data_IF_748180103313
#
_entry.id   IF_748180103313
#
_cell.length_a   1.000
_cell.length_b   1.000
_cell.length_c   1.000
_cell.angle_alpha   90.00
_cell.angle_beta   90.00
_cell.angle_gamma   90.00
#
_symmetry.space_group_name_H-M   'P 1'
#
loop_
_entity.id
_entity.type
_entity.pdbx_description
1 polymer ?
#
# COMPACT_ATOMS: atom_id res chain seq x y z
N UNK A 1 2.96 6.35 9.06
CA UNK A 1 3.67 7.07 10.12
C UNK A 1 3.43 8.57 9.75
N UNK A 2 3.60 8.79 8.62
CA UNK A 2 3.78 10.61 7.90
C UNK A 2 2.36 11.23 8.68
N UNK A 3 1.07 10.27 8.86
CA UNK A 3 -0.22 10.90 9.49
C UNK A 3 0.35 11.25 10.84
N UNK A 4 1.37 10.20 11.70
CA UNK A 4 1.25 10.77 13.13
C UNK A 4 2.03 12.11 13.35
N UNK A 5 3.05 12.35 12.27
CA UNK A 5 3.64 13.22 12.50
C UNK A 5 3.15 15.01 12.18
N UNK A 6 2.27 14.32 10.91
CA UNK A 6 1.11 16.04 10.67
C UNK A 6 0.14 15.83 12.07
N UNK A 7 -0.05 14.84 12.49
CA UNK A 7 -1.12 14.91 13.63
C UNK A 7 -0.23 15.27 14.58
N UNK A 8 1.22 14.77 14.74
CA UNK A 8 2.17 15.79 16.04
C UNK A 8 2.50 16.95 16.00
N UNK A 9 1.86 17.31 14.82
CA UNK A 9 2.31 18.70 14.33
C UNK A 9 1.57 19.48 14.39
N UNK A 10 -0.05 18.87 14.16
CA UNK A 10 -1.12 19.44 14.77
C UNK A 10 -1.19 19.91 16.44
N UNK A 11 -0.98 18.85 16.67
CA UNK A 11 -1.01 18.81 18.37
C UNK A 11 0.28 19.94 18.90
N UNK A 12 1.31 19.98 18.42
CA UNK A 12 2.03 20.74 19.02
C UNK A 12 1.47 22.49 18.42
N UNK A 13 0.90 22.82 17.16
CA UNK A 13 0.08 24.09 17.08
C UNK A 13 -1.01 24.13 17.64
N UNK A 14 -1.80 23.47 18.17
CA UNK A 14 -2.20 23.07 19.44
C UNK A 14 -2.51 23.51 20.57
N UNK A 15 -1.61 23.50 20.86
CA UNK A 15 -0.51 23.55 22.46
C UNK A 15 0.16 24.24 22.37
N UNK A 16 0.60 25.06 20.88
CA UNK A 16 1.14 26.69 21.16
C UNK A 16 0.46 27.64 21.00
N UNK A 17 -1.33 27.28 20.28
CA UNK A 17 -2.45 28.28 20.54
C UNK A 17 -3.22 28.49 21.93
N UNK A 18 -2.27 27.46 23.17
CA UNK A 18 -2.82 27.45 24.60
C UNK A 18 -1.76 27.82 24.92
N UNK A 19 -0.20 27.98 24.65
CA UNK A 19 0.72 27.99 25.31
C UNK A 19 1.42 29.84 24.79
N UNK A 20 1.75 30.83 25.24
CA UNK A 20 2.23 32.05 24.36
C UNK A 20 3.58 32.04 24.64
N UNK A 21 4.44 30.92 23.78
CA UNK A 21 5.91 31.34 23.33
C UNK A 21 6.26 31.47 21.55
N UNK A 22 6.17 32.72 21.33
CA UNK A 22 5.86 33.42 20.30
C UNK A 22 7.38 33.06 19.24
N UNK A 23 8.07 32.73 19.91
CA UNK A 23 9.67 32.67 19.42
C UNK A 23 10.25 31.13 18.82
N UNK A 24 9.06 30.37 19.46
CA UNK A 24 9.53 28.88 18.91
C UNK A 24 9.15 28.00 17.70
N UNK A 25 8.00 29.09 17.36
CA UNK A 25 7.62 28.49 15.57
C UNK A 25 7.85 28.47 14.89
N UNK A 26 8.54 29.66 14.25
CA UNK A 26 10.24 29.26 13.19
C UNK A 26 10.80 28.02 13.39
N UNK A 27 11.26 27.88 14.26
CA UNK A 27 12.36 26.81 14.91
C UNK A 27 11.41 25.44 14.83
N UNK A 28 10.19 25.31 15.32
CA UNK A 28 9.14 24.03 15.18
C UNK A 28 8.69 23.73 13.54
N UNK A 29 8.29 24.85 12.97
CA UNK A 29 8.25 24.41 11.33
C UNK A 29 9.77 24.14 11.04
N UNK A 30 10.85 24.49 11.01
CA UNK A 30 12.22 24.56 10.95
C UNK A 30 12.12 22.80 10.62
N UNK A 31 12.30 22.30 11.93
CA UNK A 31 12.00 21.23 12.69
C UNK A 31 11.50 19.82 11.86
N UNK A 32 10.16 20.40 11.69
CA UNK A 32 8.91 19.82 11.17
C UNK A 32 9.73 19.28 9.40
N UNK A 33 10.08 20.31 8.78
CA UNK A 33 10.49 20.24 7.73
C UNK A 33 11.95 19.57 7.58
N UNK A 34 13.05 19.71 8.49
CA UNK A 34 14.11 18.31 8.52
C UNK A 34 13.50 17.06 7.87
N UNK A 35 12.49 16.78 9.21
CA UNK A 35 12.26 15.83 9.79
C UNK A 35 11.42 15.20 8.70
N UNK A 36 10.41 15.70 7.81
CA UNK A 36 10.21 15.57 6.39
C UNK A 36 10.93 15.34 5.60
N UNK A 37 12.56 16.01 5.65
CA UNK A 37 13.04 15.81 3.90
C UNK A 37 13.83 14.40 4.98
N UNK A 38 14.23 14.32 5.81
CA UNK A 38 14.52 12.96 6.42
C UNK A 38 13.69 11.63 5.84
N UNK A 39 12.58 11.85 5.93
CA UNK A 39 11.83 10.64 5.85
C UNK A 39 11.85 10.08 4.65
N UNK A 40 11.87 11.61 3.64
CA UNK A 40 11.60 11.64 2.30
C UNK A 40 13.14 10.93 1.70
N UNK A 41 14.04 10.90 2.35
CA UNK A 41 15.52 10.52 2.02
C UNK A 41 15.19 8.95 2.14
N UNK A 42 15.01 8.74 3.48
CA UNK A 42 14.61 7.14 3.66
C UNK A 42 13.37 6.36 2.83
N UNK A 43 12.44 7.54 2.42
CA UNK A 43 11.51 5.91 1.48
C UNK A 43 12.45 6.08 -0.28
N UNK A 44 13.28 7.23 -0.36
CA UNK A 44 14.27 7.39 -1.78
C UNK A 44 15.17 5.81 -1.39
N UNK A 45 15.79 5.50 -0.78
CA UNK A 45 16.51 4.30 -0.26
C UNK A 45 15.84 2.98 -0.03
N UNK A 46 14.38 2.96 0.43
CA UNK A 46 13.07 1.60 0.15
C UNK A 46 13.31 1.61 -1.35
N UNK A 47 13.25 2.64 -2.00
CA UNK A 47 12.62 2.35 -3.30
C UNK A 47 14.06 2.11 -4.04
N UNK A 48 14.67 2.51 -3.89
CA UNK A 48 16.42 2.46 -4.53
C UNK A 48 16.51 0.33 -4.60
N UNK A 49 15.96 0.20 -2.96
CA UNK A 49 16.64 -1.37 -2.70
C UNK A 49 15.36 -2.31 -3.59
N UNK A 50 14.25 -1.55 -3.37
CA UNK A 50 13.09 -2.55 -4.25
C UNK A 50 13.71 -2.23 -5.69
N UNK A 51 14.53 -1.23 -6.21
CA UNK A 51 14.46 -1.44 -7.68
C UNK A 51 15.59 -2.33 -7.80
N UNK A 52 16.48 -2.58 -7.08
CA UNK A 52 17.84 -3.45 -6.74
C UNK A 52 17.23 -5.19 -6.99
N UNK A 53 16.04 -5.22 -6.14
CA UNK A 53 15.38 -6.56 -5.88
C UNK A 53 14.56 -7.06 -6.98
N UNK A 54 13.59 -5.61 -7.74
CA UNK A 54 13.24 -6.36 -9.29
C UNK A 54 14.08 -6.64 -10.20
N UNK A 55 15.31 -5.86 -10.18
CA UNK A 55 16.20 -6.28 -11.13
C UNK A 55 16.83 -7.50 -10.86
N UNK A 56 17.37 -7.65 -9.84
CA UNK A 56 17.60 -9.59 -9.45
C UNK A 56 16.59 -10.39 -9.72
N UNK A 57 15.72 -9.81 -9.31
CA UNK A 57 14.27 -11.14 -9.57
C UNK A 57 14.22 -11.08 -11.20
N UNK A 58 14.36 -10.32 -11.87
CA UNK A 58 14.24 -10.45 -13.16
C UNK A 58 15.23 -11.16 -13.71
N UNK A 59 16.58 -11.14 -13.49
CA UNK A 59 18.05 -11.84 -14.17
C UNK A 59 18.05 -13.23 -13.75
N UNK A 60 17.42 -13.58 -12.10
CA UNK A 60 17.14 -14.93 -11.55
C UNK A 60 15.90 -15.67 -12.63
N UNK A 61 15.15 -15.21 -12.68
CA UNK A 61 13.74 -15.56 -13.55
C UNK A 61 14.26 -15.68 -15.06
N UNK A 62 14.81 -15.04 -15.35
CA UNK A 62 15.92 -14.99 -17.02
C UNK A 62 16.50 -16.26 -16.81
N UNK A 63 17.50 -16.64 -15.42
CA UNK A 63 18.42 -17.53 -16.07
C UNK A 63 17.26 -18.76 -15.56
N UNK A 64 16.74 -18.94 -15.13
CA UNK A 64 15.74 -19.86 -14.75
C UNK A 64 14.62 -20.78 -15.87
N UNK A 65 14.17 -19.85 -16.58
CA UNK A 65 14.15 -19.76 -18.57
C UNK A 65 15.04 -20.38 -19.30
N UNK A 66 16.54 -19.89 -19.06
CA UNK A 66 17.63 -20.59 -19.86
C UNK A 66 17.79 -21.62 -19.34
N UNK A 67 17.70 -22.23 -18.04
CA UNK A 67 17.86 -23.08 -17.78
C UNK A 67 16.66 -24.61 -18.14
N UNK A 68 15.31 -24.34 -17.99
CA UNK A 68 14.44 -24.51 -18.37
C UNK A 68 14.72 -25.20 -19.86
N UNK A 69 14.93 -24.18 -21.21
CA UNK A 69 14.90 -24.21 -22.25
C UNK A 69 15.73 -25.32 -22.56
N UNK A 70 17.22 -25.45 -21.62
CA UNK A 70 18.31 -26.38 -21.76
C UNK A 70 17.86 -27.79 -21.33
N UNK A 71 17.19 -27.95 -20.26
CA UNK A 71 16.17 -29.38 -19.61
C UNK A 71 15.49 -30.05 -21.06
N UNK A 72 14.53 -28.70 -21.44
CA UNK A 72 13.67 -29.27 -22.41
C UNK A 72 14.40 -29.75 -23.64
N UNK A 73 15.36 -28.96 -24.58
CA UNK A 73 15.93 -29.50 -25.31
C UNK A 73 16.95 -30.89 -25.40
N UNK A 74 17.20 -30.66 -23.71
CA UNK A 74 18.01 -32.13 -23.72
C UNK A 74 16.74 -33.27 -23.43
N UNK A 75 16.43 -33.21 -23.13
CA UNK A 75 15.40 -34.16 -23.23
C UNK A 75 14.58 -34.96 -24.19
N UNK A 76 14.27 -33.59 -25.27
CA UNK A 76 14.33 -34.02 -26.99
C UNK A 76 15.48 -34.79 -27.06
N UNK A 77 16.20 -34.47 -26.94
CA UNK A 77 17.31 -35.22 -27.77
C UNK A 77 17.89 -36.82 -27.35
N UNK A 78 17.40 -36.72 -25.91
CA UNK A 78 17.55 -38.02 -24.76
C UNK A 78 16.54 -39.29 -25.73
N UNK A 79 15.32 -38.46 -25.97
CA UNK A 79 14.37 -39.29 -26.44
C UNK A 79 14.64 -40.13 -27.77
N UNK A 80 15.02 -39.11 -28.63
CA UNK A 80 15.27 -39.07 -29.46
C UNK A 80 16.62 -40.39 -30.24
N UNK A 81 17.55 -40.94 -29.28
CA UNK A 81 18.59 -41.79 -28.66
C UNK A 81 18.19 -43.03 -27.94
N UNK A 82 17.06 -42.68 -27.28
CA UNK A 82 16.23 -44.10 -26.50
C UNK A 82 17.10 -43.78 -25.47
N UNK A 83 17.56 -42.56 -24.55
CA UNK A 83 18.32 -42.51 -23.18
C UNK A 83 17.08 -41.68 -22.12
N UNK A 84 16.33 -43.55 -22.13
CA UNK A 84 15.57 -42.89 -21.08
C UNK A 84 15.69 -42.75 -19.88
N UNK A 85 16.76 -42.78 -19.34
CA UNK A 85 17.05 -42.03 -17.61
C UNK A 85 17.58 -40.13 -17.63
N UNK A 86 18.11 -39.97 -19.38
CA UNK A 86 18.40 -38.75 -19.21
C UNK A 86 16.91 -37.91 -19.76
N UNK A 87 16.15 -38.44 -20.41
CA UNK A 87 15.24 -37.95 -20.61
C UNK A 87 14.48 -37.74 -19.52
N UNK A 88 14.14 -38.65 -18.27
CA UNK A 88 13.57 -38.54 -17.49
C UNK A 88 14.09 -37.83 -16.61
N UNK A 89 15.08 -37.56 -16.32
CA UNK A 89 15.84 -36.85 -15.35
C UNK A 89 15.92 -34.79 -16.11
N UNK A 90 16.42 -34.76 -17.26
CA UNK A 90 15.80 -33.54 -17.95
C UNK A 90 14.35 -33.02 -18.01
N UNK A 91 13.37 -34.04 -17.62
CA UNK A 91 12.15 -33.72 -17.45
C UNK A 91 11.92 -33.34 -15.75
N UNK A 92 12.39 -33.95 -15.22
CA UNK A 92 12.35 -33.61 -13.45
C UNK A 92 12.80 -32.05 -13.64
N UNK A 93 13.78 -31.46 -13.90
CA UNK A 93 14.53 -30.33 -13.73
C UNK A 93 13.87 -29.52 -14.64
N UNK A 94 13.76 -29.69 -15.64
CA UNK A 94 13.00 -28.54 -16.45
C UNK A 94 11.06 -28.56 -15.24
N UNK A 95 10.59 -29.49 -15.34
CA UNK A 95 9.38 -28.80 -14.04
C UNK A 95 10.09 -28.36 -12.80
N UNK A 96 10.81 -28.49 -12.57
CA UNK A 96 12.02 -27.14 -11.17
C UNK A 96 12.02 -26.21 -11.57
N UNK A 97 12.56 -25.78 -13.11
CA UNK A 97 12.78 -24.75 -13.26
C UNK A 97 11.32 -24.01 -13.43
N UNK A 98 10.95 -24.26 -14.38
CA UNK A 98 9.40 -23.76 -14.56
C UNK A 98 8.73 -23.55 -13.08
N UNK A 99 8.65 -24.49 -11.85
CA UNK A 99 8.36 -23.98 -10.74
C UNK A 99 8.82 -22.74 -10.16
N UNK A 100 10.11 -22.59 -10.33
CA UNK A 100 11.00 -22.09 -9.77
C UNK A 100 10.30 -20.42 -10.73
N UNK A 101 10.78 -20.25 -11.54
CA UNK A 101 10.61 -19.30 -12.92
C UNK A 101 9.12 -18.91 -12.37
N UNK A 102 8.15 -19.42 -12.34
CA UNK A 102 6.52 -18.85 -12.45
C UNK A 102 6.44 -18.42 -10.66
N UNK A 103 7.11 -18.85 -9.50
CA UNK A 103 7.42 -18.03 -8.02
C UNK A 103 8.08 -16.33 -8.23
N UNK A 104 9.61 -16.47 -9.05
CA UNK A 104 10.18 -15.40 -9.59
C UNK A 104 9.00 -14.66 -10.17
N UNK A 105 8.42 -14.61 -11.14
CA UNK A 105 6.99 -14.10 -11.97
C UNK A 105 6.29 -13.61 -10.87
N UNK A 106 5.80 -14.27 -9.85
CA UNK A 106 4.95 -13.69 -9.04
C UNK A 106 5.40 -12.98 -7.97
N UNK A 107 6.78 -13.22 -7.60
CA UNK A 107 7.37 -12.31 -6.70
C UNK A 107 7.83 -11.05 -7.54
N UNK A 108 7.62 -10.76 -8.28
CA UNK A 108 8.06 -9.85 -9.49
C UNK A 108 6.97 -8.81 -9.58
N UNK A 109 5.98 -9.53 -9.58
CA UNK A 109 4.42 -8.75 -9.62
C UNK A 109 4.24 -8.14 -8.16
N UNK A 110 4.44 -8.44 -7.34
CA UNK A 110 4.54 -7.89 -6.18
C UNK A 110 5.78 -6.98 -5.88
N UNK A 111 7.04 -7.12 -6.02
CA UNK A 111 7.43 -5.94 -5.58
C UNK A 111 7.37 -4.60 -7.03
N UNK A 112 6.84 -5.31 -7.52
CA UNK A 112 6.46 -4.30 -8.62
C UNK A 112 5.49 -3.24 -8.32
N UNK A 113 4.20 -3.82 -7.87
CA UNK A 113 3.32 -3.16 -7.05
C UNK A 113 3.70 -2.60 -5.80
N UNK A 114 4.33 -2.92 -4.90
CA UNK A 114 4.98 -2.48 -3.62
C UNK A 114 5.91 -1.21 -4.35
N UNK A 115 6.80 -1.14 -5.23
CA UNK A 115 7.40 -0.07 -5.61
C UNK A 115 6.55 1.01 -6.14
N UNK A 116 5.47 0.69 -7.39
CA UNK A 116 4.32 1.61 -7.53
C UNK A 116 4.08 2.60 -6.03
N UNK A 117 3.50 1.64 -5.27
CA UNK A 117 2.76 2.31 -3.77
C UNK A 117 4.14 3.11 -3.60
N UNK A 118 5.27 2.63 -2.88
CA UNK A 118 5.84 3.25 -2.53
C UNK A 118 6.41 5.04 -3.45
N UNK A 119 6.40 4.82 -4.93
CA UNK A 119 6.36 5.68 -5.34
C UNK A 119 5.35 6.72 -5.22
N UNK A 120 4.39 5.96 -5.16
CA UNK A 120 2.98 7.23 -4.69
C UNK A 120 3.16 8.07 -3.03
N UNK A 121 3.41 7.32 -2.56
CA UNK A 121 3.62 7.89 -1.29
C UNK A 121 4.71 9.09 -1.37
N UNK A 122 5.73 8.49 -2.18
CA UNK A 122 6.97 10.07 -1.92
C UNK A 122 6.18 11.03 -2.42
N UNK A 123 5.37 10.75 -3.46
CA UNK A 123 4.78 12.02 -4.35
C UNK A 123 3.79 13.00 -3.55
N UNK A 124 3.29 11.81 -2.74
CA UNK A 124 2.02 12.44 -1.78
C UNK A 124 2.85 13.50 -0.65
N UNK A 125 4.02 12.26 0.17
CA UNK A 125 4.87 13.33 0.49
C UNK A 125 5.76 14.83 0.40
N UNK A 126 6.21 14.63 -1.15
CA UNK A 126 6.53 15.75 -1.95
C UNK A 126 5.49 17.31 -2.02
N UNK A 127 4.08 16.91 -2.06
CA UNK A 127 3.12 17.48 -1.97
C UNK A 127 2.76 18.10 -0.67
N UNK A 128 3.30 17.26 0.31
CA UNK A 128 2.91 17.71 1.93
C UNK A 128 3.87 18.78 2.23
N UNK A 129 5.43 18.36 1.49
CA UNK A 129 6.69 19.01 2.03
C UNK A 129 6.39 20.78 1.56
N UNK A 130 5.63 20.87 -0.03
CA UNK A 130 5.74 21.63 -0.54
C UNK A 130 4.73 22.75 -0.04
N UNK A 131 3.68 22.10 0.87
CA UNK A 131 2.71 22.79 1.26
C UNK A 131 3.43 23.27 2.72
N UNK A 132 3.93 22.47 3.54
CA UNK A 132 4.62 22.89 4.85
C UNK A 132 5.69 23.98 4.44
N UNK A 133 6.53 24.21 3.26
CA UNK A 133 7.27 24.86 3.34
C UNK A 133 6.27 26.70 2.90
N UNK A 134 5.23 26.21 2.07
CA UNK A 134 4.78 27.55 1.98
C UNK A 134 4.16 28.37 3.20
N UNK A 135 3.51 27.41 4.06
CA UNK A 135 2.72 27.51 5.19
C UNK A 135 4.13 28.31 6.41
N UNK A 136 4.96 27.77 6.45
CA UNK A 136 5.96 28.65 7.23
C UNK A 136 6.14 30.11 5.90
N UNK A 137 6.53 30.19 5.32
CA UNK A 137 6.62 31.32 4.46
C UNK A 137 5.77 32.21 4.82
N UNK A 138 4.42 31.40 4.39
CA UNK A 138 3.11 32.70 5.41
C UNK A 138 3.86 32.88 6.85
N UNK A 139 3.86 32.42 7.57
CA UNK A 139 4.07 32.30 9.03
C UNK A 139 5.49 33.77 9.04
N UNK A 140 6.33 33.45 8.47
CA UNK A 140 7.87 34.58 8.28
C UNK A 140 7.16 35.76 7.75
N UNK A 141 6.33 36.16 6.87
CA UNK A 141 5.33 37.17 6.40
C UNK A 141 4.63 37.47 6.96
N UNK A 142 3.57 36.86 7.79
CA UNK A 142 2.89 37.33 8.85
C UNK A 142 3.45 38.06 10.07
N UNK A 143 4.59 37.34 10.38
CA UNK A 143 5.16 38.02 11.49
C UNK A 143 5.71 38.94 11.34
N UNK A 144 6.26 39.31 10.34
CA UNK A 144 7.07 40.67 10.19
C UNK A 144 6.61 41.90 9.55
N UNK A 145 5.14 41.46 8.90
CA UNK A 145 4.24 42.45 8.67
C UNK A 145 3.54 43.33 10.26
N UNK A 146 3.12 42.25 11.35
CA UNK A 146 1.98 42.70 11.93
C UNK A 146 2.54 43.73 13.19
N UNK A 147 2.64 45.07 13.12
CA UNK A 147 2.42 45.82 14.47
C UNK A 147 0.61 45.39 15.11
N UNK A 148 0.95 44.72 16.11
CA UNK A 148 -0.01 44.35 17.17
C UNK A 148 -1.60 44.23 17.47
N UNK A 149 -1.89 44.56 16.19
CA UNK A 149 -3.12 45.21 16.56
C UNK A 149 -4.87 44.07 15.24
N UNK A 150 -3.99 44.15 14.29
CA UNK A 150 -4.57 43.66 13.46
C UNK A 150 -4.67 42.01 13.71
N UNK A 151 -4.14 41.15 14.19
CA UNK A 151 -3.95 40.13 14.41
C UNK A 151 -4.71 39.06 14.89
N UNK A 152 -5.92 39.73 15.51
CA UNK A 152 -6.66 38.70 16.37
C UNK A 152 -7.98 38.28 15.03
N UNK A 153 -8.43 39.83 14.52
CA UNK A 153 -9.08 39.26 13.27
C UNK A 153 -9.30 38.36 11.92
N UNK A 154 -7.52 38.58 11.57
CA UNK A 154 -7.58 37.72 10.16
C UNK A 154 -6.75 36.41 11.06
N UNK A 155 -6.44 36.02 11.74
CA UNK A 155 -6.49 34.89 12.06
C UNK A 155 -7.39 34.05 12.48
N UNK A 156 -9.05 34.72 13.05
CA UNK A 156 -10.08 33.76 12.86
C UNK A 156 -10.73 34.06 11.58
N UNK A 157 -9.99 35.19 10.61
CA UNK A 157 -10.51 34.12 9.20
C UNK A 157 -10.35 33.31 8.21
N UNK A 158 -8.78 32.84 8.82
CA UNK A 158 -7.99 32.22 8.00
C UNK A 158 -8.71 30.81 9.01
N UNK A 159 -8.97 30.84 10.14
CA UNK A 159 -9.90 29.31 10.72
C UNK A 159 -10.87 29.34 10.09
N UNK A 160 -11.76 30.05 9.85
CA UNK A 160 -13.12 29.91 9.08
C UNK A 160 -12.88 29.50 7.59
N UNK A 161 -12.08 29.86 6.66
CA UNK A 161 -11.60 29.53 5.41
C UNK A 161 -11.17 27.69 5.65
N UNK A 162 -9.90 27.35 6.65
CA UNK A 162 -10.15 26.34 6.71
C UNK A 162 -10.79 25.36 7.58
N UNK A 163 -12.15 25.30 8.19
CA UNK A 163 -13.00 24.83 8.39
C UNK A 163 -14.01 24.67 7.16
N UNK A 164 -14.34 25.66 6.60
CA UNK A 164 -14.84 25.77 5.48
C UNK A 164 -13.87 24.12 4.10
N UNK A 165 -12.94 24.28 4.30
CA UNK A 165 -11.94 23.86 3.36
C UNK A 165 -11.89 22.21 3.85
N UNK A 166 -11.82 21.51 5.32
CA UNK A 166 -12.10 20.59 5.79
C UNK A 166 -12.99 19.87 6.01
N UNK A 167 -14.52 20.84 5.95
CA UNK A 167 -15.91 20.11 5.22
C UNK A 167 -15.90 19.67 3.69
N UNK A 168 -15.52 20.73 3.10
CA UNK A 168 -15.14 20.09 1.95
C UNK A 168 -14.42 18.86 0.86
N UNK A 169 -13.36 17.97 2.13
CA UNK A 169 -12.60 17.45 2.16
C UNK A 169 -13.46 16.34 2.77
N UNK A 170 -13.76 16.49 4.24
CA UNK A 170 -15.02 15.14 4.76
C UNK A 170 -16.24 14.65 3.60
N UNK A 171 -16.86 15.81 2.91
CA UNK A 171 -17.25 15.51 1.88
C UNK A 171 -16.75 14.68 0.46
N UNK A 172 -15.48 14.78 0.17
CA UNK A 172 -15.06 14.31 -0.70
C UNK A 172 -14.30 12.97 -0.12
N UNK A 173 -13.95 12.42 1.16
CA UNK A 173 -13.56 11.05 1.94
C UNK A 173 -15.05 10.34 1.93
N UNK A 174 -16.52 11.15 2.24
CA UNK A 174 -17.18 10.79 2.48
C UNK A 174 -18.09 10.04 1.02
N UNK A 175 -17.42 11.28 -0.37
CA UNK A 175 -17.75 10.39 -1.66
C UNK A 175 -17.18 9.37 -2.07
N UNK A 176 -15.95 9.10 -1.83
CA UNK A 176 -14.85 7.95 -1.57
C UNK A 176 -15.24 6.71 -0.85
N UNK A 177 -15.91 7.15 -0.05
CA UNK A 177 -16.36 5.81 0.75
C UNK A 177 -17.37 5.39 0.86
N UNK A 178 -18.66 6.36 -0.05
CA UNK A 178 -19.46 5.77 -0.67
C UNK A 178 -19.67 5.22 -2.27
N UNK A 179 -18.59 5.60 -2.69
CA UNK A 179 -18.10 5.21 -3.85
C UNK A 179 -17.46 3.73 -3.75
N UNK A 180 -16.89 3.57 -2.44
CA UNK A 180 -15.96 2.33 -2.60
C UNK A 180 -17.53 1.15 -1.94
N UNK A 181 -18.46 1.79 -1.05
CA UNK A 181 -19.44 1.08 -0.74
C UNK A 181 -20.31 1.12 -2.09
N UNK A 182 -20.46 1.26 -3.30
CA UNK A 182 -21.14 1.47 -3.98
C UNK A 182 -20.43 -0.08 -4.82
N UNK A 183 -19.08 -0.09 -4.71
CA UNK A 183 -18.25 -1.00 -5.30
C UNK A 183 -17.76 -2.44 -4.52
N UNK A 184 -18.59 -2.65 -3.18
CA UNK A 184 -18.24 -3.74 -2.63
C UNK A 184 -19.07 -5.07 -2.89
N UNK A 185 -18.86 -6.09 -3.54
CA UNK A 185 -19.32 -6.85 -3.95
C UNK A 185 -20.03 -7.81 -3.05
N UNK A 186 -21.56 -7.80 -3.57
CA UNK A 186 -22.96 -8.59 -2.44
C UNK A 186 -22.16 -9.56 -1.39
N UNK A 187 -22.34 -9.15 -0.07
CA UNK A 187 -22.12 -10.66 1.05
C UNK A 187 -22.41 -11.41 -0.02
N UNK A 188 -21.24 -12.51 0.01
CA UNK A 188 -22.27 -14.22 -0.01
C UNK A 188 -23.82 -14.45 1.20
N UNK A 189 -24.61 -15.29 -0.07
CA UNK A 189 -25.66 -15.14 0.83
C UNK A 189 -25.77 -16.01 2.09
N UNK A 190 -26.06 -15.60 2.89
CA UNK A 190 -25.91 -15.99 4.12
C UNK A 190 -26.00 -17.34 4.09
N UNK A 191 -24.87 -18.71 4.74
CA UNK A 191 -25.36 -19.97 4.82
C UNK A 191 -26.23 -20.38 5.58
N UNK A 192 -26.64 -21.29 5.61
CA UNK A 192 -28.20 -21.81 6.56
C UNK A 192 -27.13 -21.62 7.69
N UNK A 193 -27.81 -21.43 9.03
CA UNK A 193 -27.41 -21.12 10.40
C UNK A 193 -27.02 -22.30 10.85
N UNK A 194 -25.70 -22.08 11.97
CA UNK A 194 -24.82 -23.23 12.38
C UNK A 194 -25.70 -24.16 13.30
N UNK A 195 -26.50 -24.99 12.06
CA UNK A 195 -26.28 -25.91 12.83
C UNK A 195 -25.51 -27.01 13.60
N UNK A 196 -25.84 -27.47 14.23
CA UNK A 196 -24.80 -28.70 14.92
C UNK A 196 -24.62 -29.93 13.99
N UNK A 197 -22.92 -30.62 13.70
CA UNK A 197 -22.90 -31.41 12.54
C UNK A 197 -24.02 -32.34 12.79
N UNK A 198 -24.31 -32.60 13.99
CA UNK A 198 -24.97 -33.78 14.31
C UNK A 198 -26.54 -33.80 13.95
N UNK A 199 -27.07 -32.75 13.67
CA UNK A 199 -28.09 -32.29 13.26
C UNK A 199 -28.46 -32.17 11.97
N UNK A 200 -27.22 -31.82 10.93
CA UNK A 200 -27.04 -31.60 9.84
C UNK A 200 -26.97 -33.18 9.32
N UNK A 201 -26.21 -33.80 10.03
CA UNK A 201 -25.99 -35.50 9.52
C UNK A 201 -27.52 -35.80 9.86
N UNK A 202 -28.52 -35.95 10.69
CA UNK A 202 -29.92 -36.24 11.19
C UNK A 202 -31.04 -35.84 9.58
N UNK A 203 -30.79 -34.61 9.19
CA UNK A 203 -31.41 -34.22 8.04
C UNK A 203 -31.38 -34.81 6.50
N UNK A 204 -29.72 -35.03 7.30
CA UNK A 204 -29.14 -35.77 5.55
C UNK A 204 -29.89 -37.09 5.48
N UNK A 205 -29.69 -37.62 6.52
CA UNK A 205 -29.68 -39.32 6.86
C UNK A 205 -31.53 -39.35 6.43
N UNK A 206 -32.31 -38.24 6.49
CA UNK A 206 -33.69 -38.52 6.47
C UNK A 206 -34.07 -38.29 5.23
N UNK A 207 -33.81 -37.47 4.43
CA UNK A 207 -33.42 -36.91 3.04
C UNK A 207 -32.96 -37.98 2.11
N UNK A 208 -32.41 -38.60 2.47
CA UNK A 208 -31.56 -40.15 1.53
C UNK A 208 -32.24 -41.38 2.33
N UNK A 209 -33.28 -40.91 3.13
CA UNK A 209 -33.87 -42.30 3.21
C UNK A 209 -35.56 -41.82 2.65
N UNK A 210 -35.82 -40.69 2.32
CA UNK A 210 -37.35 -40.02 1.49
C UNK A 210 -37.39 -40.16 0.08
N UNK A 211 -35.68 -39.81 -0.14
CA UNK A 211 -35.46 -40.20 -1.64
C UNK A 211 -34.82 -41.51 -2.64
N UNK A 212 -35.13 -42.63 -1.30
CA UNK A 212 -34.22 -43.93 -1.91
C UNK A 212 -35.99 -44.87 -1.83
N UNK A 213 -37.08 -44.31 -1.89
CA UNK A 213 -38.09 -45.22 -1.33
C UNK A 213 -39.27 -44.81 -2.56
N UNK A 214 -38.90 -44.60 -3.53
CA UNK A 214 -40.21 -44.94 -5.04
C UNK A 214 -39.30 -45.81 -6.29
N UNK A 215 -39.75 -47.17 -5.57
CA UNK A 215 -40.20 -48.07 -6.64
C UNK A 215 -41.30 -47.90 -7.14
#
# INVERSE_FOLDING_TARGET
>A
MFDSLRQAFREAVDNFRTELNRDAVPEAADRLIRAMEQEMVDARVILDRLGDQIEETRREAAAEDEQLRACLRREEMARKIGDAETEKVAREYAARHLQRKDLLEEKLKVLERESADRRAEMDDMATHMKNARARREALLASSSRSGARDRLQEADDLFADLDRMAERLGDLDAQAAAAEAMNEPDPPPSGPPPMDVEERLRVLKEHMRSRGGSD
#
